data_IF_691036181440
#
_entry.id   IF_691036181440
#
_cell.length_a   1.000
_cell.length_b   1.000
_cell.length_c   1.000
_cell.angle_alpha   90.00
_cell.angle_beta   90.00
_cell.angle_gamma   90.00
#
_symmetry.space_group_name_H-M   'P 1'
#
loop_
_entity.id
_entity.type
_entity.pdbx_description
1 polymer ?
#
# COMPACT_ATOMS: atom_id res chain seq x y z
N UNK A 1 24.60 7.60 -16.59
CA UNK A 1 23.95 6.40 -17.30
C UNK A 1 24.02 4.94 -17.03
N UNK A 2 23.17 5.18 -15.37
CA UNK A 2 22.44 3.67 -15.10
C UNK A 2 21.80 2.79 -16.11
N UNK A 3 22.69 1.70 -16.44
CA UNK A 3 22.08 0.82 -17.72
C UNK A 3 20.76 0.27 -17.04
N UNK A 4 19.91 -0.02 -17.87
CA UNK A 4 18.67 -0.87 -17.84
C UNK A 4 18.65 -2.24 -17.01
N UNK A 5 19.78 -2.95 -17.11
CA UNK A 5 20.11 -4.23 -16.13
C UNK A 5 20.11 -3.55 -14.77
N UNK A 6 20.60 -2.61 -14.39
CA UNK A 6 20.89 -2.06 -12.73
C UNK A 6 19.63 -1.93 -12.31
N UNK A 7 18.28 -1.39 -12.53
CA UNK A 7 17.04 -0.87 -12.55
C UNK A 7 16.43 -1.94 -12.22
N UNK A 8 16.38 -3.16 -13.26
CA UNK A 8 15.80 -4.52 -13.31
C UNK A 8 16.19 -5.44 -12.16
N UNK A 9 17.84 -5.19 -11.72
CA UNK A 9 18.26 -6.32 -10.86
C UNK A 9 18.01 -5.23 -9.53
N UNK A 10 17.90 -4.06 -8.89
CA UNK A 10 17.11 -4.06 -8.00
C UNK A 10 16.05 -3.97 -7.97
N UNK A 11 14.95 -3.92 -8.91
CA UNK A 11 13.51 -4.34 -8.92
C UNK A 11 13.68 -5.73 -8.35
N UNK A 12 14.24 -6.62 -8.72
CA UNK A 12 14.07 -8.49 -8.34
C UNK A 12 14.63 -8.45 -7.38
N UNK A 13 15.86 -7.59 -6.97
CA UNK A 13 15.79 -7.36 -5.18
C UNK A 13 14.98 -7.08 -4.15
N UNK A 14 14.09 -6.38 -4.55
CA UNK A 14 12.91 -5.84 -3.53
C UNK A 14 11.99 -6.65 -3.59
N UNK A 15 11.71 -7.59 -4.72
CA UNK A 15 10.76 -8.57 -4.56
C UNK A 15 10.99 -9.66 -3.93
N UNK A 16 12.32 -10.60 -3.91
CA UNK A 16 12.76 -11.26 -3.42
C UNK A 16 12.96 -11.29 -1.70
N UNK A 17 12.95 -9.98 -1.17
CA UNK A 17 13.48 -10.06 0.64
C UNK A 17 11.70 -9.64 0.77
N UNK A 18 10.45 -9.07 -0.12
CA UNK A 18 9.34 -9.40 0.86
C UNK A 18 8.58 -10.78 0.31
N UNK A 19 9.48 -11.45 0.15
CA UNK A 19 8.52 -12.85 -0.38
C UNK A 19 9.10 -14.20 1.04
N UNK A 20 10.10 -13.42 1.59
CA UNK A 20 10.94 -14.42 2.58
C UNK A 20 10.74 -14.37 4.41
N UNK A 21 9.30 -13.52 4.39
CA UNK A 21 9.26 -13.59 5.71
C UNK A 21 8.39 -14.44 6.60
N UNK A 22 7.91 -15.21 6.01
CA UNK A 22 6.74 -16.38 6.71
C UNK A 22 7.27 -17.52 7.28
N UNK A 23 7.64 -17.47 8.37
CA UNK A 23 7.42 -18.37 9.50
C UNK A 23 7.96 -17.75 10.42
N UNK A 24 7.37 -17.70 11.87
CA UNK A 24 7.30 -18.25 13.41
C UNK A 24 6.40 -18.05 14.12
N UNK A 25 5.04 -18.84 14.35
CA UNK A 25 4.26 -18.62 15.76
C UNK A 25 4.80 -18.40 17.14
N UNK A 26 4.21 -17.45 17.23
CA UNK A 26 4.80 -17.29 18.85
C UNK A 26 3.58 -16.80 19.91
N UNK A 27 2.71 -17.23 21.00
CA UNK A 27 1.74 -17.63 21.69
C UNK A 27 1.50 -16.10 22.34
N UNK A 28 0.43 -15.67 22.80
CA UNK A 28 0.07 -14.80 23.49
C UNK A 28 -0.17 -15.54 24.84
N UNK A 29 0.67 -14.23 25.58
CA UNK A 29 0.45 -14.16 26.88
C UNK A 29 -0.54 -13.10 27.16
N UNK A 30 -1.62 -13.35 27.94
CA UNK A 30 -2.54 -11.94 28.52
C UNK A 30 -1.78 -10.95 29.59
N UNK A 31 -2.18 -9.90 29.30
CA UNK A 31 -2.41 -8.91 30.32
C UNK A 31 -3.36 -7.63 30.17
N UNK A 32 -4.35 -7.47 31.27
CA UNK A 32 -5.72 -6.28 30.94
C UNK A 32 -5.20 -5.03 30.60
N UNK A 33 -6.67 -4.36 30.68
CA UNK A 33 -6.61 -2.93 30.79
C UNK A 33 -6.21 -2.33 31.86
N UNK A 34 -5.23 -1.25 31.88
CA UNK A 34 -4.75 -0.46 32.45
C UNK A 34 -4.84 1.02 31.90
N UNK A 35 -5.64 1.97 32.63
CA UNK A 35 -5.46 2.98 32.02
C UNK A 35 -5.09 3.97 32.83
N UNK A 36 -3.83 4.76 32.58
CA UNK A 36 -3.27 6.06 32.99
C UNK A 36 -2.58 7.13 32.05
N UNK A 37 -2.95 8.18 32.25
CA UNK A 37 -1.84 9.54 31.80
C UNK A 37 -1.46 9.58 30.26
N UNK A 38 -2.17 10.87 30.01
CA UNK A 38 -1.67 11.64 29.33
C UNK A 38 -0.38 12.08 29.90
N UNK A 39 0.98 11.57 29.63
CA UNK A 39 2.43 12.60 30.20
C UNK A 39 3.29 13.02 29.35
N UNK A 40 3.94 13.63 28.93
CA UNK A 40 4.93 14.75 28.02
C UNK A 40 6.12 13.45 27.36
N UNK A 41 5.88 14.24 26.16
CA UNK A 41 7.16 13.39 25.42
C UNK A 41 6.93 12.67 23.99
N UNK A 42 6.86 14.08 23.08
CA UNK A 42 6.89 13.24 21.73
C UNK A 42 7.75 12.19 21.02
N UNK A 43 7.02 10.75 21.45
CA UNK A 43 7.92 10.20 21.01
C UNK A 43 8.10 10.28 19.57
N UNK A 44 9.22 10.61 19.06
CA UNK A 44 10.10 10.58 18.08
C UNK A 44 9.32 9.25 17.20
N UNK A 45 8.55 9.31 16.17
CA UNK A 45 7.84 8.05 15.46
C UNK A 45 8.78 7.39 14.86
N UNK A 46 9.24 6.53 15.31
CA UNK A 46 10.02 5.56 14.84
C UNK A 46 9.29 5.03 13.70
N UNK A 47 9.44 4.99 12.71
CA UNK A 47 9.35 4.28 11.62
C UNK A 47 8.33 2.81 11.54
N UNK A 48 7.05 3.20 11.90
CA UNK A 48 6.46 1.45 12.08
C UNK A 48 6.89 1.15 11.27
N UNK A 49 7.48 -0.45 10.74
CA UNK A 49 7.78 -1.24 10.90
C UNK A 49 6.46 -1.36 9.57
N UNK A 50 7.10 -1.98 8.07
CA UNK A 50 6.41 -2.32 7.11
C UNK A 50 5.70 -3.94 7.54
N UNK A 51 4.46 -3.47 8.22
CA UNK A 51 3.35 -4.81 8.39
C UNK A 51 2.64 -4.91 6.82
N UNK A 52 2.15 -5.98 6.77
CA UNK A 52 1.00 -6.83 5.93
C UNK A 52 -0.05 -5.60 6.06
N UNK A 53 -0.16 -4.36 5.29
CA UNK A 53 -1.04 -3.64 5.44
C UNK A 53 -2.51 -4.25 4.51
N UNK A 54 -2.34 -5.11 3.67
CA UNK A 54 -3.70 -5.56 3.28
C UNK A 54 -5.06 -5.92 4.04
N UNK A 55 -4.21 -6.20 5.25
CA UNK A 55 -5.61 -6.61 6.41
C UNK A 55 -6.51 -5.20 6.59
N UNK A 56 -5.38 -4.15 6.76
CA UNK A 56 -5.89 -2.55 7.12
C UNK A 56 -7.21 -2.46 6.39
N UNK A 57 -7.31 -2.94 5.03
CA UNK A 57 -8.13 -2.77 4.26
C UNK A 57 -9.68 -4.24 5.00
N UNK A 58 -10.68 -3.16 5.69
CA UNK A 58 -11.30 -3.98 6.80
C UNK A 58 -12.98 -4.37 5.71
N UNK A 59 -13.22 -5.45 6.00
CA UNK A 59 -14.39 -6.34 5.79
C UNK A 59 -15.61 -5.19 5.15
N UNK A 60 -15.68 -4.14 6.40
CA UNK A 60 -16.91 -3.12 6.48
C UNK A 60 -15.98 -1.83 4.98
N UNK A 61 -15.14 -1.82 5.08
CA UNK A 61 -14.81 -0.93 3.79
C UNK A 61 -14.82 -1.50 2.50
N UNK A 62 -14.72 -2.68 2.26
CA UNK A 62 -15.00 -3.54 1.02
C UNK A 62 -16.64 -3.73 1.03
N UNK A 63 -17.42 -3.74 2.15
CA UNK A 63 -18.27 -3.80 1.82
C UNK A 63 -19.65 -2.05 1.51
N UNK A 64 -18.74 -1.18 2.13
CA UNK A 64 -19.17 0.17 1.75
C UNK A 64 -19.09 0.06 0.25
N UNK A 65 -17.79 0.06 -0.26
CA UNK A 65 -17.40 -0.20 -1.91
C UNK A 65 -18.42 -0.69 -2.64
N UNK A 66 -18.43 -2.14 -2.19
CA UNK A 66 -19.35 -3.34 -3.08
C UNK A 66 -21.33 -2.02 -3.04
N UNK A 67 -21.28 -1.66 -2.07
CA UNK A 67 -23.08 -0.92 -1.76
C UNK A 67 -22.73 0.05 -2.68
N UNK A 68 -22.10 1.22 -3.02
CA UNK A 68 -21.90 2.30 -3.61
C UNK A 68 -21.97 1.91 -5.01
N UNK A 69 -21.14 0.38 -5.47
CA UNK A 69 -21.58 -0.07 -7.24
C UNK A 69 -22.86 -1.19 -6.99
N UNK A 70 -23.68 -1.03 -5.86
CA UNK A 70 -25.49 -1.37 -6.58
C UNK A 70 -25.19 -2.90 -6.15
N UNK A 71 -24.34 -3.41 -5.51
CA UNK A 71 -24.02 -4.84 -5.19
C UNK A 71 -25.22 -5.16 -4.26
N UNK A 72 -26.08 -5.85 -4.19
CA UNK A 72 -27.07 -6.56 -3.33
C UNK A 72 -26.68 -8.00 -2.07
N UNK A 73 -26.01 -8.51 -2.67
CA UNK A 73 -24.95 -9.48 -1.69
C UNK A 73 -23.92 -10.27 -2.27
N UNK A 74 -22.91 -10.41 -0.86
CA UNK A 74 -21.29 -10.31 -1.60
C UNK A 74 -20.96 -11.73 -0.62
N UNK A 75 -20.41 -12.77 -1.22
CA UNK A 75 -19.75 -14.25 -1.07
C UNK A 75 -18.60 -13.49 -0.15
N UNK A 76 -18.28 -15.05 0.56
CA UNK A 76 -17.74 -14.57 1.79
C UNK A 76 -15.73 -14.17 1.37
N UNK A 77 -15.70 -15.10 -0.13
CA UNK A 77 -14.48 -15.06 -0.78
C UNK A 77 -14.15 -13.73 -1.29
N UNK A 78 -15.09 -12.88 -1.63
CA UNK A 78 -14.70 -11.57 -2.19
C UNK A 78 -13.96 -10.54 -1.65
N UNK A 79 -13.85 -10.55 -0.03
CA UNK A 79 -12.90 -10.07 0.71
C UNK A 79 -11.57 -9.85 0.33
N UNK A 80 -10.84 -11.39 0.37
CA UNK A 80 -9.60 -11.72 0.00
C UNK A 80 -9.57 -11.54 -0.75
N UNK A 81 -10.40 -11.68 -2.04
CA UNK A 81 -10.25 -11.28 -3.27
C UNK A 81 -9.74 -9.84 -3.99
N UNK A 82 -10.77 -9.66 -3.19
CA UNK A 82 -10.93 -7.70 -3.35
C UNK A 82 -9.20 -7.16 -2.52
N UNK A 83 -8.89 -7.46 -1.81
CA UNK A 83 -7.71 -7.37 -1.34
C UNK A 83 -6.48 -7.77 -2.37
N UNK A 84 -6.64 -8.78 -2.73
CA UNK A 84 -5.50 -8.93 -3.88
C UNK A 84 -5.71 -8.20 -4.77
N UNK A 85 -6.70 -7.85 -5.40
CA UNK A 85 -7.00 -6.84 -6.86
C UNK A 85 -6.38 -5.45 -6.10
N UNK A 86 -7.00 -5.26 -5.31
CA UNK A 86 -6.36 -3.81 -5.13
C UNK A 86 -4.67 -3.65 -4.71
N UNK A 87 -4.29 -5.06 -4.21
CA UNK A 87 -2.64 -4.74 -4.04
C UNK A 87 -1.88 -5.00 -5.77
N UNK A 88 -2.98 -5.61 -6.02
CA UNK A 88 -2.29 -5.76 -7.85
C UNK A 88 -2.52 -4.13 -8.52
N UNK A 89 -3.71 -3.63 -8.51
CA UNK A 89 -3.93 -2.20 -8.61
C UNK A 89 -2.88 -1.09 -8.25
N UNK A 90 -2.82 -0.94 -7.51
CA UNK A 90 -1.48 -0.15 -6.63
C UNK A 90 -0.15 -0.42 -6.67
N UNK A 91 0.38 -1.58 -7.10
CA UNK A 91 1.55 -1.62 -7.44
C UNK A 91 1.52 -1.17 -8.91
N UNK A 92 1.15 -1.20 -9.99
CA UNK A 92 1.15 -1.17 -11.56
C UNK A 92 0.86 0.34 -11.48
N UNK A 93 0.03 1.36 -10.60
CA UNK A 93 0.43 2.56 -10.29
C UNK A 93 1.52 3.06 -9.61
N UNK A 94 2.13 2.55 -8.65
CA UNK A 94 2.99 3.06 -7.58
C UNK A 94 4.13 2.61 -8.77
N UNK A 95 4.51 1.97 -9.22
CA UNK A 95 5.73 1.18 -9.97
C UNK A 95 5.72 2.64 -10.95
N UNK A 96 4.67 2.77 -11.83
CA UNK A 96 4.74 3.88 -13.01
C UNK A 96 4.86 5.49 -12.15
N UNK A 97 4.56 5.26 -10.83
CA UNK A 97 4.45 6.72 -10.35
C UNK A 97 6.26 7.43 -10.00
N UNK A 98 6.72 6.13 -9.29
CA UNK A 98 7.81 5.88 -8.61
C UNK A 98 9.06 6.51 -10.10
N UNK A 99 8.61 5.85 -11.12
CA UNK A 99 9.40 6.05 -12.33
C UNK A 99 9.30 7.46 -12.95
N UNK A 100 8.41 7.73 -12.71
CA UNK A 100 8.10 9.66 -12.98
C UNK A 100 9.13 10.20 -12.18
N UNK A 101 9.15 10.06 -10.82
CA UNK A 101 9.50 10.79 -9.78
C UNK A 101 10.71 10.65 -9.81
N UNK A 102 11.38 9.49 -10.13
CA UNK A 102 13.23 8.93 -10.45
C UNK A 102 13.56 9.68 -11.72
N UNK A 103 12.46 9.60 -12.85
CA UNK A 103 13.38 10.30 -13.88
C UNK A 103 13.61 11.88 -13.50
N UNK A 104 12.29 12.90 -12.81
CA UNK A 104 12.73 13.52 -12.31
C UNK A 104 13.61 14.30 -11.11
N UNK A 105 14.45 13.37 -10.92
CA UNK A 105 15.53 13.40 -9.96
C UNK A 105 15.33 13.81 -8.45
N UNK A 106 13.81 13.14 -8.42
CA UNK A 106 13.34 13.61 -7.25
C UNK A 106 12.78 12.36 -6.39
N UNK A 107 13.54 12.64 -4.69
CA UNK A 107 13.23 11.53 -4.10
C UNK A 107 11.51 11.32 -3.43
N UNK A 108 10.53 12.38 -3.86
CA UNK A 108 9.32 12.79 -3.42
C UNK A 108 8.40 12.41 -4.16
N UNK A 109 7.40 11.48 -4.54
CA UNK A 109 6.29 11.38 -5.31
C UNK A 109 5.10 12.23 -5.21
N UNK A 110 4.77 13.32 -6.21
CA UNK A 110 4.41 14.37 -6.30
C UNK A 110 2.50 13.45 -6.82
N UNK A 111 2.01 14.56 -6.40
CA UNK A 111 0.61 14.11 -6.89
C UNK A 111 0.49 14.18 -8.61
N UNK A 112 1.40 15.14 -9.03
CA UNK A 112 1.09 14.99 -10.61
C UNK A 112 1.98 13.56 -11.24
N UNK A 113 2.72 13.16 -10.26
CA UNK A 113 3.39 11.59 -10.70
C UNK A 113 2.56 10.32 -10.74
N UNK A 114 1.55 10.31 -9.93
CA UNK A 114 0.31 9.85 -9.65
C UNK A 114 -0.28 9.75 -10.92
N UNK A 115 -1.20 11.25 -11.19
CA UNK A 115 -1.69 11.52 -12.36
C UNK A 115 -1.12 11.00 -13.30
N UNK A 116 -0.46 11.23 -13.69
CA UNK A 116 0.82 10.87 -15.14
C UNK A 116 0.59 9.32 -15.02
N UNK A 117 1.10 8.33 -14.26
CA UNK A 117 0.99 6.89 -13.95
C UNK A 117 -0.44 6.50 -14.39
N UNK A 118 -2.02 7.31 -14.03
CA UNK A 118 -3.15 6.77 -13.85
C UNK A 118 -3.64 7.27 -15.66
N UNK A 119 -2.93 8.48 -16.01
CA UNK A 119 -3.38 8.87 -17.75
C UNK A 119 -2.67 7.95 -18.65
N UNK A 120 -1.58 7.24 -17.86
CA UNK A 120 -1.17 6.23 -19.32
C UNK A 120 -1.64 4.80 -19.19
N UNK A 121 -2.83 4.30 -18.29
CA UNK A 121 -3.09 3.62 -17.59
C UNK A 121 -4.92 3.75 -18.86
N UNK A 122 -5.18 4.81 -19.08
CA UNK A 122 -6.45 5.38 -19.61
C UNK A 122 -7.73 5.46 -18.72
N UNK A 123 -6.74 6.07 -17.25
CA UNK A 123 -7.84 6.19 -16.02
C UNK A 123 -7.50 7.42 -15.40
N UNK A 124 -7.93 8.99 -16.39
CA UNK A 124 -7.70 9.99 -15.71
C UNK A 124 -7.93 10.54 -14.70
N UNK A 125 -7.68 11.28 -13.66
CA UNK A 125 -8.09 11.62 -12.47
C UNK A 125 -7.97 13.09 -12.46
N UNK A 126 -8.81 13.80 -12.05
CA UNK A 126 -9.65 14.97 -12.01
C UNK A 126 -9.28 15.60 -10.29
N UNK A 127 -9.01 17.23 -10.24
CA UNK A 127 -8.64 17.65 -8.70
C UNK A 127 -7.55 17.68 -7.98
N UNK A 128 -5.91 17.53 -8.61
CA UNK A 128 -5.17 17.01 -8.30
C UNK A 128 -3.86 17.80 -9.12
N UNK A 129 -4.30 18.79 -9.94
CA UNK A 129 -2.84 19.62 -10.79
C UNK A 129 -2.90 20.65 -9.75
N UNK A 130 -2.90 21.26 -8.32
CA UNK A 130 -2.11 21.80 -7.48
C UNK A 130 -1.28 22.11 -6.97
#
# INVERSE_FOLDING_TARGET
MYSMVTIVNNTIAYLKVATRINLKTAGMSGRGKGGQGLGQGGARRLRKALRDSVLGITKSAIRRLARRGGVKRISGLIYEETRGMLRLFLENVIRDAVAYAEHGRRKTVTAMDVVYALNRQGRTLYGFGG
#
